data_IF_337629723093
#
_entry.id   IF_337629723093
#
_cell.length_a   1.000
_cell.length_b   1.000
_cell.length_c   1.000
_cell.angle_alpha   90.00
_cell.angle_beta   90.00
_cell.angle_gamma   90.00
#
_symmetry.space_group_name_H-M   'P 1'
#
loop_
_entity.id
_entity.type
_entity.pdbx_description
1 polymer ?
#
# COMPACT_ATOMS: atom_id res chain seq x y z
N UNK A 1 4.74 2.15 -8.53
CA UNK A 1 4.10 1.58 -7.88
C UNK A 1 3.07 3.21 -7.01
N UNK A 2 3.70 4.32 -7.01
CA UNK A 2 3.55 5.42 -6.52
C UNK A 2 3.99 6.49 -7.83
N UNK A 3 3.07 7.46 -7.78
CA UNK A 3 3.50 8.83 -8.65
C UNK A 3 2.62 10.18 -7.48
N UNK A 4 3.46 11.27 -8.13
CA UNK A 4 3.17 12.36 -7.36
C UNK A 4 1.72 12.67 -7.74
N UNK A 5 0.36 13.40 -7.15
CA UNK A 5 -0.47 13.80 -7.14
C UNK A 5 -0.54 15.07 -8.21
N UNK A 6 0.69 15.95 -7.78
CA UNK A 6 0.65 17.68 -8.08
C UNK A 6 2.17 18.07 -8.05
N UNK A 7 1.86 19.60 -8.23
CA UNK A 7 3.20 20.61 -8.24
C UNK A 7 3.90 20.64 -6.68
N UNK A 8 2.47 20.68 -6.10
CA UNK A 8 2.83 20.95 -4.45
C UNK A 8 3.85 20.20 -3.98
N UNK A 9 2.80 19.10 -4.26
CA UNK A 9 3.15 17.54 -3.65
C UNK A 9 5.15 17.55 -4.01
N UNK A 10 5.16 17.85 -5.32
CA UNK A 10 6.65 18.38 -5.84
C UNK A 10 7.57 18.94 -4.69
N UNK A 11 7.26 20.27 -4.29
CA UNK A 11 7.74 21.15 -3.89
C UNK A 11 7.48 20.90 -2.52
N UNK A 12 6.59 20.08 -1.69
CA UNK A 12 6.99 19.58 -0.45
C UNK A 12 7.59 18.35 -0.15
N UNK A 13 7.91 17.82 -1.33
CA UNK A 13 9.07 16.64 -0.95
C UNK A 13 10.49 17.07 -1.12
N UNK A 14 10.65 18.68 -2.00
CA UNK A 14 11.90 19.39 -2.20
C UNK A 14 11.99 19.62 -0.40
N UNK A 15 11.53 20.48 0.32
CA UNK A 15 11.19 21.08 1.35
C UNK A 15 11.09 19.67 2.36
N UNK A 16 11.04 18.87 2.65
CA UNK A 16 11.13 17.80 3.37
C UNK A 16 12.21 17.07 3.02
N UNK A 17 12.71 17.06 1.97
CA UNK A 17 14.03 16.63 1.87
C UNK A 17 14.83 17.05 2.21
N UNK A 18 15.27 18.26 2.58
CA UNK A 18 15.70 19.36 3.01
C UNK A 18 15.83 19.09 4.15
N UNK A 19 14.55 19.48 4.45
CA UNK A 19 14.05 19.34 6.62
C UNK A 19 14.70 18.15 6.93
N UNK A 20 14.28 16.95 6.39
CA UNK A 20 15.04 15.24 6.59
C UNK A 20 16.95 15.33 7.01
N UNK A 21 17.62 16.48 6.08
CA UNK A 21 19.02 16.51 6.34
C UNK A 21 18.91 17.39 7.14
N UNK A 22 18.56 18.30 7.63
CA UNK A 22 18.63 19.74 8.69
C UNK A 22 18.27 19.37 9.94
N UNK A 23 17.26 18.84 10.13
CA UNK A 23 16.58 18.71 11.10
C UNK A 23 16.40 17.76 12.22
N UNK A 24 17.17 16.95 12.79
CA UNK A 24 17.29 15.50 13.04
C UNK A 24 15.74 15.26 14.01
N UNK A 25 15.04 16.19 14.34
CA UNK A 25 13.86 15.79 14.99
C UNK A 25 12.48 15.77 14.35
N UNK A 26 13.02 16.11 13.12
CA UNK A 26 12.15 15.94 12.07
C UNK A 26 11.11 14.36 11.92
N UNK A 27 9.74 14.28 12.17
CA UNK A 27 8.87 13.87 12.28
C UNK A 27 8.16 12.98 11.16
N UNK A 28 7.97 12.14 10.41
CA UNK A 28 7.68 11.64 9.71
C UNK A 28 6.31 10.57 9.72
N UNK A 29 5.33 10.66 9.36
CA UNK A 29 4.05 9.73 9.12
C UNK A 29 3.73 9.26 7.30
N UNK A 30 3.70 8.41 7.21
CA UNK A 30 3.04 7.72 6.18
C UNK A 30 1.77 7.34 6.21
N UNK A 31 0.48 7.53 5.76
CA UNK A 31 -0.76 7.63 6.18
C UNK A 31 -1.60 6.75 5.25
N UNK A 32 -2.19 5.61 5.09
CA UNK A 32 -2.85 5.01 4.43
C UNK A 32 -4.38 4.95 5.03
N UNK A 33 -5.41 5.44 4.27
CA UNK A 33 -7.13 5.47 4.53
C UNK A 33 -7.66 4.37 3.90
N UNK A 34 -8.28 3.32 4.70
CA UNK A 34 -9.83 2.81 4.66
C UNK A 34 -10.77 2.91 4.94
N UNK A 35 -11.98 3.17 3.89
CA UNK A 35 -13.27 3.82 4.22
C UNK A 35 -13.77 2.96 5.03
N UNK A 36 -15.05 3.23 5.65
CA UNK A 36 -15.97 2.53 5.95
C UNK A 36 -16.55 1.71 4.69
N UNK A 37 -17.35 0.57 5.17
CA UNK A 37 -18.25 -0.49 4.50
C UNK A 37 -19.16 -1.34 4.66
N UNK A 38 -19.88 -1.76 4.34
CA UNK A 38 -20.93 -3.22 4.58
C UNK A 38 -20.85 -4.09 4.21
N UNK A 39 -19.82 -4.28 2.74
CA UNK A 39 -19.45 -5.09 1.81
C UNK A 39 -18.73 -5.93 2.65
N UNK A 40 -18.56 -7.12 2.17
CA UNK A 40 -17.60 -8.26 2.96
C UNK A 40 -16.18 -8.27 2.68
N UNK A 41 -15.17 -8.59 3.58
CA UNK A 41 -13.26 -8.54 3.28
C UNK A 41 -13.13 -9.18 1.86
N UNK A 42 -12.36 -8.38 1.07
CA UNK A 42 -12.15 -8.82 -0.06
C UNK A 42 -10.65 -9.33 -0.28
N UNK A 43 -10.36 -10.58 -0.89
CA UNK A 43 -8.88 -10.78 -1.38
C UNK A 43 -7.83 -9.64 -1.44
N UNK A 44 -8.50 -8.87 -1.78
CA UNK A 44 -7.42 -7.83 -2.23
C UNK A 44 -7.18 -6.39 -1.12
N UNK A 45 -7.76 -6.86 0.13
CA UNK A 45 -7.30 -5.69 0.61
C UNK A 45 -6.13 -5.76 1.52
N UNK A 46 -5.02 -6.51 1.45
CA UNK A 46 -4.18 -6.32 1.40
C UNK A 46 -2.83 -5.17 0.54
N UNK A 47 -3.61 -5.22 -0.13
CA UNK A 47 -2.76 -4.90 -1.69
C UNK A 47 -2.72 -2.72 -1.21
N UNK A 48 -3.13 -2.59 -0.57
CA UNK A 48 -3.42 -0.78 -0.16
C UNK A 48 -2.09 -0.96 1.10
N UNK A 49 -1.51 -1.87 1.27
CA UNK A 49 -0.53 -1.82 2.44
C UNK A 49 0.92 -1.72 1.39
N UNK A 50 0.94 -2.40 0.37
CA UNK A 50 1.90 -2.73 -0.84
C UNK A 50 3.11 -1.67 -0.54
N UNK A 51 2.38 -0.34 -1.38
CA UNK A 51 3.03 0.67 -1.69
C UNK A 51 3.39 1.43 -0.16
N UNK A 52 2.67 1.73 1.06
CA UNK A 52 3.05 2.26 2.07
C UNK A 52 4.39 1.47 2.79
N UNK A 53 4.21 0.04 2.25
CA UNK A 53 5.40 -0.60 3.23
C UNK A 53 6.81 -0.93 2.28
N UNK A 54 6.51 -0.91 0.61
CA UNK A 54 7.86 -0.32 0.04
C UNK A 54 8.59 1.13 0.55
N UNK A 55 7.32 1.95 0.27
CA UNK A 55 7.73 3.27 0.71
C UNK A 55 8.50 3.19 2.48
N UNK A 56 8.05 2.85 3.48
CA UNK A 56 8.12 2.96 4.81
C UNK A 56 10.10 2.21 5.05
N UNK A 57 9.93 0.90 3.85
CA UNK A 57 10.94 0.04 4.05
C UNK A 57 12.13 0.67 3.35
N UNK A 58 11.92 1.52 2.57
CA UNK A 58 13.23 2.31 1.94
C UNK A 58 13.51 3.32 2.67
N UNK A 59 12.93 4.20 3.17
CA UNK A 59 12.97 5.10 4.62
C UNK A 59 13.87 4.84 5.93
N UNK A 60 13.60 3.44 6.05
CA UNK A 60 14.28 2.84 7.15
C UNK A 60 15.35 2.58 6.81
N UNK A 61 15.46 2.14 4.96
CA UNK A 61 16.97 1.56 4.98
C UNK A 61 17.93 3.11 4.65
N UNK A 62 17.01 4.27 4.26
CA UNK A 62 18.03 5.09 3.91
C UNK A 62 18.39 5.73 5.25
N UNK A 63 17.85 6.18 6.53
CA UNK A 63 18.11 6.27 7.65
C UNK A 63 19.06 5.57 8.40
N UNK A 64 19.04 4.31 8.20
CA UNK A 64 20.75 3.26 8.71
C UNK A 64 21.81 3.82 8.13
N UNK A 65 21.69 3.69 6.30
CA UNK A 65 22.60 3.96 5.69
C UNK A 65 23.28 5.24 6.18
N UNK A 66 22.82 6.38 6.74
CA UNK A 66 23.12 7.22 7.29
C UNK A 66 23.50 7.27 9.01
N UNK A 67 23.22 6.62 9.33
CA UNK A 67 23.71 6.12 10.64
C UNK A 67 24.72 5.84 10.88
N UNK A 68 25.53 4.91 10.01
CA UNK A 68 26.75 4.06 9.95
C UNK A 68 27.88 5.41 9.12
N UNK A 69 28.93 5.17 10.67
CA UNK A 69 29.99 6.38 10.50
C UNK A 69 30.25 6.13 8.42
N UNK A 70 31.16 7.66 8.08
CA UNK A 70 31.98 7.05 6.88
C UNK A 70 32.98 6.63 7.50
N UNK A 71 33.51 5.30 6.30
CA UNK A 71 34.26 4.46 6.15
C UNK A 71 36.04 5.51 6.22
N UNK A 72 36.02 6.85 6.23
CA UNK A 72 36.89 7.64 5.89
C UNK A 72 36.96 8.42 7.13
N UNK A 73 37.68 8.56 7.55
CA UNK A 73 38.14 9.56 8.93
C UNK A 73 37.81 10.95 9.09
N UNK A 74 37.00 11.65 9.57
CA UNK A 74 37.21 13.07 9.38
C UNK A 74 35.67 13.38 9.23
N UNK A 75 34.40 12.72 9.03
CA UNK A 75 33.43 13.47 8.46
C UNK A 75 32.09 13.33 9.93
N UNK A 76 31.56 13.89 10.52
CA UNK A 76 30.56 14.04 11.26
C UNK A 76 29.80 12.76 10.74
N UNK A 77 28.74 11.43 11.46
CA UNK A 77 27.83 10.89 10.60
C UNK A 77 26.38 12.16 10.42
N UNK A 78 26.23 12.41 9.11
CA UNK A 78 25.22 13.51 9.27
C UNK A 78 23.87 12.40 9.48
N UNK A 79 23.64 12.14 10.63
CA UNK A 79 22.15 11.65 11.40
C UNK A 79 21.04 12.25 11.16
N UNK A 80 20.43 11.43 9.65
CA UNK A 80 19.71 12.54 9.21
C UNK A 80 18.18 12.70 9.81
N UNK A 81 17.58 11.54 10.61
CA UNK A 81 16.17 11.56 11.20
C UNK A 81 16.70 10.59 12.75
N UNK A 82 16.55 10.96 13.61
CA UNK A 82 16.41 10.76 15.16
C UNK A 82 15.09 9.83 14.99
N UNK A 83 14.00 10.00 14.53
CA UNK A 83 12.76 9.27 15.05
C UNK A 83 13.06 8.43 13.49
N UNK A 84 12.17 7.48 13.45
CA UNK A 84 11.94 6.59 12.28
C UNK A 84 10.92 6.95 11.85
N UNK A 85 10.55 6.75 10.74
CA UNK A 85 9.30 7.02 9.71
C UNK A 85 8.12 6.14 10.53
N UNK A 86 7.00 6.45 10.78
CA UNK A 86 5.87 5.75 10.83
C UNK A 86 4.92 5.39 9.92
N UNK A 87 4.26 4.41 9.74
CA UNK A 87 3.16 4.09 8.65
C UNK A 87 1.88 3.86 9.73
N UNK A 88 1.12 4.51 9.05
CA UNK A 88 -0.55 4.30 9.81
C UNK A 88 -1.22 3.82 8.98
N UNK A 89 -1.95 2.82 9.00
CA UNK A 89 -3.37 2.37 8.35
C UNK A 89 -4.62 2.69 9.13
N UNK A 90 -5.18 3.68 9.04
CA UNK A 90 -6.47 4.21 9.30
C UNK A 90 -7.55 3.38 9.18
N UNK A 91 -8.62 3.66 9.80
CA UNK A 91 -9.94 3.15 8.80
C UNK A 91 -11.39 4.33 9.33
N UNK A 92 -11.67 4.59 8.53
CA UNK A 92 -12.49 6.02 8.98
C UNK A 92 -14.18 5.27 8.70
N UNK A 93 -14.45 4.81 9.53
CA UNK A 93 -15.72 3.93 9.36
C UNK A 93 -16.76 5.05 10.12
N UNK A 94 -16.60 5.63 10.96
CA UNK A 94 -17.55 6.73 11.53
C UNK A 94 -17.96 7.88 10.69
N UNK A 95 -16.79 8.18 9.78
CA UNK A 95 -17.43 9.29 8.51
C UNK A 95 -18.16 8.66 7.66
N UNK A 96 -17.92 7.42 7.27
CA UNK A 96 -18.73 6.71 6.29
C UNK A 96 -19.62 6.44 6.86
N UNK A 97 -19.91 6.07 8.04
CA UNK A 97 -21.40 5.54 8.97
C UNK A 97 -22.35 7.00 8.27
N UNK A 98 -21.53 8.05 8.87
CA UNK A 98 -22.10 9.26 9.16
C UNK A 98 -22.80 10.05 8.14
N UNK A 99 -22.34 9.70 6.68
CA UNK A 99 -22.30 10.32 5.35
C UNK A 99 -23.49 9.34 4.80
N UNK A 100 -22.88 8.06 4.79
CA UNK A 100 -23.57 7.24 3.76
C UNK A 100 -24.84 6.38 4.54
N UNK A 101 -24.84 6.66 5.61
CA UNK A 101 -26.18 6.33 6.44
C UNK A 101 -25.81 4.72 6.45
N UNK A 102 -24.08 4.11 6.17
CA UNK A 102 -24.32 2.50 6.98
C UNK A 102 -24.48 1.95 8.75
N UNK A 103 -25.10 1.06 8.62
CA UNK A 103 -24.82 0.77 10.00
C UNK A 103 -24.07 0.72 11.07
N UNK A 104 -23.51 1.81 12.09
CA UNK A 104 -22.77 1.65 12.88
C UNK A 104 -21.51 0.57 13.18
N UNK A 105 -22.82 -1.01 13.80
CA UNK A 105 -22.14 -1.84 14.11
C UNK A 105 -21.50 -2.84 13.25
N UNK A 106 -21.80 -2.73 11.55
CA UNK A 106 -21.30 -3.37 10.46
C UNK A 106 -20.27 -2.64 9.82
N UNK A 107 -20.20 -1.08 10.02
CA UNK A 107 -19.11 -0.23 9.34
C UNK A 107 -18.31 -0.74 10.36
N UNK A 108 -18.27 -0.65 12.06
CA UNK A 108 -16.88 -0.82 12.73
C UNK A 108 -16.59 -2.18 13.02
N UNK A 109 -17.07 -3.56 12.76
CA UNK A 109 -16.65 -4.75 12.62
C UNK A 109 -16.29 -5.01 11.34
N UNK A 110 -16.35 -4.26 10.14
CA UNK A 110 -15.62 -4.54 8.81
C UNK A 110 -14.65 -3.95 8.97
N UNK A 111 -14.31 -2.14 9.59
CA UNK A 111 -13.15 -1.24 9.54
C UNK A 111 -12.40 -2.40 10.78
N UNK A 112 -12.71 -3.42 11.87
CA UNK A 112 -11.17 -4.03 12.41
C UNK A 112 -10.94 -5.07 11.54
N UNK A 113 -12.05 -5.68 10.84
CA UNK A 113 -12.15 -7.24 10.32
C UNK A 113 -10.75 -6.28 9.25
N UNK A 114 -10.86 -5.40 8.47
CA UNK A 114 -10.07 -5.13 7.27
C UNK A 114 -8.49 -4.64 7.66
N UNK A 115 -8.72 -3.78 8.98
CA UNK A 115 -7.27 -3.57 9.88
C UNK A 115 -6.67 -4.85 9.93
N UNK A 116 -7.11 -5.82 10.70
CA UNK A 116 -6.91 -7.12 11.33
C UNK A 116 -6.07 -7.68 10.60
N UNK A 117 -6.46 -7.99 9.13
CA UNK A 117 -6.09 -8.41 7.98
C UNK A 117 -5.16 -8.20 7.22
N UNK A 118 -5.04 -6.71 6.92
CA UNK A 118 -3.62 -5.97 6.49
C UNK A 118 -2.79 -6.15 7.77
N UNK A 119 -3.15 -6.45 9.25
CA UNK A 119 -1.60 -6.26 9.80
C UNK A 119 -1.19 -7.73 10.33
N UNK A 120 -2.32 -8.63 10.19
CA UNK A 120 -1.97 -10.34 9.90
C UNK A 120 -0.79 -10.58 8.36
N UNK A 121 -0.84 -9.53 7.10
CA UNK A 121 -0.52 -9.91 5.97
C UNK A 121 1.18 -9.14 6.49
N UNK A 122 1.13 -8.17 6.90
CA UNK A 122 2.40 -7.38 7.67
C UNK A 122 3.16 -8.26 8.40
N UNK A 123 2.19 -8.83 9.26
CA UNK A 123 3.18 -9.66 10.28
C UNK A 123 3.86 -11.09 9.96
N UNK A 124 3.61 -11.44 8.44
CA UNK A 124 3.52 -12.60 7.92
C UNK A 124 4.79 -12.32 7.19
N UNK A 125 5.00 -11.14 6.28
CA UNK A 125 5.46 -10.98 5.25
C UNK A 125 6.39 -9.79 5.10
N UNK A 126 6.49 -9.28 6.15
CA UNK A 126 6.92 -7.99 6.63
C UNK A 126 7.19 -8.04 8.01
N UNK A 127 7.39 -8.86 9.22
CA UNK A 127 7.17 -8.80 10.34
C UNK A 127 8.98 -7.75 10.95
N UNK A 128 9.89 -7.46 10.13
CA UNK A 128 11.10 -6.35 10.49
C UNK A 128 10.40 -5.31 10.59
N UNK A 129 9.57 -4.88 9.98
CA UNK A 129 8.75 -3.37 9.76
C UNK A 129 7.73 -3.28 10.67
N UNK A 130 6.98 -4.29 11.32
CA UNK A 130 5.84 -4.16 12.25
C UNK A 130 5.85 -2.79 13.62
N UNK A 131 7.27 -2.64 13.75
CA UNK A 131 7.11 -1.82 14.93
C UNK A 131 7.49 -0.48 14.63
N UNK A 132 7.22 -0.38 13.52
CA UNK A 132 7.16 1.36 12.78
C UNK A 132 5.74 1.18 12.29
N UNK A 133 4.77 0.53 12.70
CA UNK A 133 3.28 0.27 11.51
C UNK A 133 2.28 0.46 12.81
N UNK A 134 1.25 1.42 12.33
CA UNK A 134 0.02 1.72 13.39
C UNK A 134 -1.05 1.05 13.03
N UNK A 135 -2.52 1.34 13.05
CA UNK A 135 -3.31 0.08 12.86
C UNK A 135 -4.61 1.75 14.01
N UNK A 136 -4.88 2.34 13.44
CA UNK A 136 -5.61 3.18 13.75
C UNK A 136 -7.24 2.99 13.28
N UNK A 137 -8.35 3.52 14.31
CA UNK A 137 -9.70 3.71 14.10
C UNK A 137 -9.95 4.83 14.16
N UNK A 138 -10.73 5.81 13.53
CA UNK A 138 -11.80 6.77 14.11
C UNK A 138 -12.88 6.41 14.97
N UNK A 139 -12.96 7.33 15.86
CA UNK A 139 -14.39 7.05 16.92
C UNK A 139 -15.40 7.76 16.47
N UNK A 140 -16.67 7.98 17.45
CA UNK A 140 -17.93 8.81 17.13
C UNK A 140 -17.21 10.63 17.35
N UNK A 141 -16.38 10.43 18.35
CA UNK A 141 -15.36 11.65 18.90
C UNK A 141 -14.90 12.47 18.05
N UNK A 142 -13.65 11.76 17.19
CA UNK A 142 -13.09 12.33 15.88
C UNK A 142 -13.26 13.02 15.29
N UNK A 143 -15.08 13.53 15.28
CA UNK A 143 -15.16 15.07 14.19
C UNK A 143 -16.05 16.07 15.31
N UNK A 144 -15.39 15.97 16.31
CA UNK A 144 -15.47 17.39 16.95
C UNK A 144 -16.29 18.41 16.45
N UNK A 145 -17.25 18.99 16.72
CA UNK A 145 -18.74 19.16 15.80
C UNK A 145 -17.43 21.06 15.42
N UNK A 146 -16.67 21.51 16.64
CA UNK A 146 -16.23 22.64 16.30
C UNK A 146 -15.74 23.13 15.40
N UNK A 147 -14.52 22.20 15.17
CA UNK A 147 -13.59 22.24 13.91
C UNK A 147 -14.05 21.76 12.61
N UNK A 148 -14.72 20.90 12.83
CA UNK A 148 -15.49 20.40 11.44
C UNK A 148 -16.02 21.30 10.87
N UNK A 149 -17.65 22.12 11.77
CA UNK A 149 -18.16 23.10 11.77
C UNK A 149 -17.15 24.21 10.88
N UNK A 150 -16.08 24.43 10.85
CA UNK A 150 -15.19 25.56 10.84
C UNK A 150 -14.62 25.18 9.88
N UNK A 151 -14.47 23.95 9.61
CA UNK A 151 -14.15 23.48 8.11
C UNK A 151 -15.10 23.87 6.19
N UNK A 152 -15.99 23.11 7.44
CA UNK A 152 -17.94 23.52 6.43
C UNK A 152 -17.81 24.76 5.89
N UNK A 153 -17.60 25.72 6.72
CA UNK A 153 -18.10 27.14 6.55
C UNK A 153 -16.95 27.27 5.06
N UNK A 154 -15.62 27.26 6.09
CA UNK A 154 -14.77 28.02 4.64
C UNK A 154 -14.91 27.08 3.31
N UNK A 155 -15.38 25.92 3.66
CA UNK A 155 -15.35 24.99 2.34
C UNK A 155 -16.43 26.15 1.47
N UNK A 156 -17.64 26.06 2.20
CA UNK A 156 -18.75 26.82 1.36
C UNK A 156 -18.82 28.43 0.82
N UNK A 157 -17.58 28.95 1.29
CA UNK A 157 -17.50 30.64 1.26
C UNK A 157 -16.55 30.33 0.54
N UNK A 158 -15.93 29.87 0.15
CA UNK A 158 -14.06 30.04 -0.05
C UNK A 158 -13.79 28.90 -1.12
N UNK A 159 -14.41 27.66 -1.46
CA UNK A 159 -14.29 26.96 -2.47
C UNK A 159 -15.08 27.04 -3.56
N UNK A 160 -14.81 27.48 -5.05
CA UNK A 160 -15.20 28.36 -6.10
C UNK A 160 -15.12 27.11 -6.99
N UNK A 161 -14.69 25.84 -7.37
CA UNK A 161 -14.35 25.20 -8.22
C UNK A 161 -15.63 24.22 -8.30
N UNK A 162 -16.55 24.77 -9.14
CA UNK A 162 -17.95 23.97 -9.36
C UNK A 162 -17.79 22.66 -10.47
N UNK A 163 -16.46 22.37 -10.74
CA UNK A 163 -16.35 20.97 -11.77
C UNK A 163 -16.19 20.14 -11.11
N UNK A 164 -14.84 20.36 -9.76
CA UNK A 164 -14.86 19.31 -8.65
C UNK A 164 -15.85 19.19 -7.74
N UNK A 165 -16.92 20.29 -7.33
CA UNK A 165 -17.96 19.78 -6.84
C UNK A 165 -18.66 18.82 -6.91
N UNK A 166 -18.99 19.56 -7.94
CA UNK A 166 -20.70 18.50 -8.74
C UNK A 166 -19.94 17.15 -8.76
N UNK A 167 -18.56 16.84 -9.10
CA UNK A 167 -17.81 15.54 -9.41
C UNK A 167 -18.37 14.49 -7.99
N UNK A 168 -18.01 15.42 -7.01
CA UNK A 168 -17.74 14.85 -5.92
C UNK A 168 -19.13 14.62 -5.18
N UNK A 169 -20.04 15.45 -5.78
CA UNK A 169 -21.75 15.45 -5.19
C UNK A 169 -22.06 14.19 -5.89
N UNK A 170 -21.80 13.99 -7.47
CA UNK A 170 -22.34 12.85 -7.82
C UNK A 170 -21.39 11.51 -7.26
N UNK A 171 -20.41 11.50 -6.31
CA UNK A 171 -19.76 10.30 -6.21
C UNK A 171 -20.88 10.03 -4.60
N UNK A 172 -20.91 11.61 -4.14
CA UNK A 172 -21.35 10.98 -2.97
C UNK A 172 -22.93 10.90 -2.91
N UNK A 173 -24.14 11.01 -4.20
CA UNK A 173 -25.23 10.43 -4.04
C UNK A 173 -25.17 9.45 -4.64
N UNK A 174 -24.27 8.48 -5.71
CA UNK A 174 -24.22 7.13 -5.90
C UNK A 174 -23.78 6.03 -4.77
N UNK A 175 -23.17 7.07 -3.47
CA UNK A 175 -23.45 6.29 -2.33
C UNK A 175 -23.83 6.42 -1.36
N UNK A 176 -25.31 6.86 -1.56
CA UNK A 176 -26.60 7.19 -0.91
C UNK A 176 -26.36 8.64 0.16
N UNK A 177 -25.83 9.19 -0.34
CA UNK A 177 -25.79 10.91 0.30
C UNK A 177 -26.05 12.02 -0.21
N UNK A 178 -26.10 13.37 -0.03
CA UNK A 178 -26.96 14.16 -0.78
C UNK A 178 -25.58 15.30 -0.65
N UNK A 179 -25.80 16.32 -1.23
CA UNK A 179 -24.51 17.58 -1.43
C UNK A 179 -24.03 17.64 0.16
N UNK A 180 -24.79 17.89 1.04
CA UNK A 180 -24.49 18.15 1.84
C UNK A 180 -23.33 17.13 2.79
N UNK A 181 -24.05 15.73 2.98
CA UNK A 181 -23.19 14.91 2.94
C UNK A 181 -21.92 14.85 2.09
N UNK A 182 -21.72 15.58 1.14
CA UNK A 182 -20.35 14.95 -0.12
C UNK A 182 -19.46 16.06 0.97
N UNK A 183 -19.81 17.49 0.82
CA UNK A 183 -19.48 18.54 1.50
C UNK A 183 -18.60 18.16 3.19
N UNK A 184 -19.33 17.53 3.60
CA UNK A 184 -19.15 17.08 4.94
C UNK A 184 -17.96 15.97 4.93
N UNK A 185 -17.99 15.16 4.25
CA UNK A 185 -17.29 13.66 4.13
C UNK A 185 -15.87 14.83 3.24
N UNK A 186 -15.81 15.45 2.51
CA UNK A 186 -14.93 16.23 2.10
C UNK A 186 -14.15 16.93 3.14
N UNK A 187 -15.28 17.72 3.93
CA UNK A 187 -13.74 18.51 5.07
C UNK A 187 -13.58 17.57 6.20
N UNK A 188 -13.83 16.27 6.29
CA UNK A 188 -13.80 15.00 7.48
C UNK A 188 -12.31 15.04 6.55
N UNK A 189 -12.28 14.48 5.60
CA UNK A 189 -11.06 14.01 5.52
C UNK A 189 -9.60 14.61 5.71
N UNK A 190 -10.25 16.12 5.49
CA UNK A 190 -8.77 17.07 6.22
C UNK A 190 -8.40 17.11 7.54
N UNK A 191 -9.08 16.35 8.60
CA UNK A 191 -9.25 15.87 9.80
C UNK A 191 -8.06 14.55 9.23
N UNK A 192 -9.18 13.71 8.59
CA UNK A 192 -8.93 11.87 8.94
C UNK A 192 -7.48 11.91 8.05
N UNK A 193 -7.05 12.56 7.09
CA UNK A 193 -5.67 12.84 7.27
C UNK A 193 -4.57 14.26 7.62
N UNK A 194 -4.87 14.12 8.74
CA UNK A 194 -4.14 15.23 9.38
C UNK A 194 -3.57 16.00 8.75
N UNK A 195 -4.72 16.98 7.97
CA UNK A 195 -3.98 18.00 7.05
C UNK A 195 -3.97 19.34 8.08
N UNK A 196 -4.69 19.16 8.95
CA UNK A 196 -5.48 20.37 10.28
C UNK A 196 -5.78 19.44 11.38
N UNK A 197 -4.69 19.65 12.30
CA UNK A 197 -4.90 19.01 13.29
C UNK A 197 -5.14 20.32 14.76
N UNK A 198 -5.99 20.51 15.49
CA UNK A 198 -6.26 21.04 16.56
C UNK A 198 -4.98 20.58 17.85
N UNK A 199 -4.55 21.88 18.11
CA UNK A 199 -3.01 21.25 19.45
C UNK A 199 -4.05 21.62 20.46
N UNK A 200 -5.00 22.04 20.89
CA UNK A 200 -5.81 22.11 22.15
C UNK A 200 -6.86 21.13 21.99
N UNK A 201 -6.78 20.23 21.49
CA UNK A 201 -7.96 19.14 21.18
C UNK A 201 -7.38 18.00 22.14
N UNK A 202 -7.92 18.23 23.70
CA UNK A 202 -8.05 17.14 24.36
C UNK A 202 -8.70 15.74 24.10
N UNK A 203 -9.24 15.77 22.90
CA UNK A 203 -9.76 13.92 22.70
C UNK A 203 -8.94 13.61 21.52
N UNK A 204 -8.72 12.50 21.69
CA UNK A 204 -8.05 11.68 20.91
C UNK A 204 -8.71 11.34 19.21
N UNK A 205 -7.72 11.42 18.39
CA UNK A 205 -8.40 11.42 16.69
C UNK A 205 -8.55 10.26 16.20
N UNK A 206 -8.12 9.29 17.05
CA UNK A 206 -7.86 7.99 16.63
C UNK A 206 -7.50 6.82 18.11
N UNK A 207 -8.30 5.74 17.67
CA UNK A 207 -8.15 4.47 18.46
C UNK A 207 -6.81 4.04 18.14
N UNK A 208 -5.69 3.07 18.93
CA UNK A 208 -5.09 2.14 18.27
C UNK A 208 -5.97 1.04 17.69
N UNK A 209 -5.75 0.17 16.79
CA UNK A 209 -6.52 -1.56 16.84
C UNK A 209 -6.72 -2.31 18.06
N UNK A 210 -7.81 -2.81 18.26
CA UNK A 210 -7.39 -3.53 20.16
C UNK A 210 -7.15 -2.90 20.82
N UNK A 211 -7.12 -1.98 21.03
CA UNK A 211 -7.24 -0.46 22.33
C UNK A 211 -8.83 -0.37 22.28
N UNK A 212 -9.41 -0.04 23.68
CA UNK A 212 -10.64 0.49 23.78
C UNK A 212 -10.55 2.15 24.45
N UNK A 213 -9.30 2.27 24.87
CA UNK A 213 -8.70 3.44 24.43
C UNK A 213 -7.41 3.40 25.20
N UNK A 214 -7.13 4.82 23.76
CA UNK A 214 -5.33 4.98 23.56
C UNK A 214 -5.66 5.96 24.83
N UNK A 215 -4.02 5.98 25.33
CA UNK A 215 -3.79 6.94 26.39
C UNK A 215 -2.69 8.01 25.87
N UNK A 216 -2.34 7.69 24.50
CA UNK A 216 -1.10 8.43 23.85
C UNK A 216 -1.92 9.69 23.33
N UNK A 217 -0.94 11.30 23.96
CA UNK A 217 -1.29 12.37 23.10
C UNK A 217 -1.27 12.09 21.63
N UNK A 218 -2.01 13.05 20.87
CA UNK A 218 -1.69 12.69 19.70
C UNK A 218 -0.51 13.46 18.83
N UNK A 219 0.10 12.94 18.64
CA UNK A 219 1.52 12.74 18.11
C UNK A 219 1.52 13.58 16.81
N UNK A 220 1.94 15.02 17.63
CA UNK A 220 2.23 16.08 15.59
C UNK A 220 3.90 15.22 14.86
N UNK A 221 3.14 15.24 13.66
CA UNK A 221 4.25 14.99 12.70
C UNK A 221 4.70 16.41 11.75
N UNK A 222 5.77 16.28 11.27
CA UNK A 222 6.04 17.55 10.55
C UNK A 222 6.57 17.22 9.41
N UNK A 223 5.37 16.25 8.93
CA UNK A 223 5.03 16.17 7.43
C UNK A 223 4.18 14.69 7.64
N UNK A 224 3.00 14.56 6.89
CA UNK A 224 2.37 13.39 6.36
C UNK A 224 2.45 13.24 5.30
N UNK A 225 2.95 12.08 4.34
CA UNK A 225 3.08 11.75 3.40
C UNK A 225 1.71 10.64 3.50
N UNK A 226 0.55 10.92 2.13
CA UNK A 226 -0.84 10.11 2.41
C UNK A 226 -0.53 9.46 0.75
N UNK A 227 -1.13 8.14 0.57
CA UNK A 227 -0.88 7.28 -0.46
C UNK A 227 -2.31 6.96 -0.54
N UNK A 228 -3.02 7.19 -1.57
CA UNK A 228 -4.32 6.90 -2.10
C UNK A 228 -4.46 6.23 -3.47
N UNK A 229 -5.87 5.60 -3.55
CA UNK A 229 -5.84 5.37 -4.77
C UNK A 229 -6.73 6.95 -5.85
N UNK A 230 -6.73 6.38 -7.13
CA UNK A 230 -7.72 7.21 -8.21
C UNK A 230 -8.76 7.95 -7.80
N UNK A 231 -9.51 7.98 -6.31
CA UNK A 231 -10.76 8.38 -5.70
C UNK A 231 -10.28 9.95 -5.17
N UNK A 232 -8.86 9.43 -4.66
CA UNK A 232 -8.22 10.47 -3.82
C UNK A 232 -7.94 11.60 -4.41
N UNK A 233 -7.46 12.05 -6.16
CA UNK A 233 -6.86 12.39 -6.62
C UNK A 233 -7.71 14.02 -6.40
N UNK A 234 -9.26 13.66 -6.19
CA UNK A 234 -9.93 14.66 -6.23
C UNK A 234 -10.28 15.05 -4.78
N UNK A 235 -10.03 14.07 -4.08
CA UNK A 235 -10.26 15.02 -2.93
C UNK A 235 -9.28 15.66 -2.33
N UNK A 236 -8.23 15.65 -3.37
CA UNK A 236 -6.65 15.76 -3.10
C UNK A 236 -6.74 17.89 -3.62
N UNK A 237 -7.11 17.89 -4.12
CA UNK A 237 -7.28 19.50 -5.02
C UNK A 237 -8.50 19.62 -4.19
N UNK A 238 -9.28 19.54 -3.75
CA UNK A 238 -10.62 20.31 -2.41
C UNK A 238 -9.61 20.44 -1.48
N UNK A 239 -9.37 18.84 -0.61
CA UNK A 239 -8.15 19.30 0.77
C UNK A 239 -7.27 20.48 0.79
N UNK A 240 -6.55 20.73 -0.56
CA UNK A 240 -5.53 21.76 -0.88
C UNK A 240 -5.75 23.06 -0.61
N UNK A 241 -7.38 23.21 -1.78
CA UNK A 241 -7.29 24.21 -1.72
C UNK A 241 -8.11 24.78 -0.19
N UNK A 242 -8.86 24.13 0.55
CA UNK A 242 -9.67 24.62 1.96
C UNK A 242 -8.14 24.87 2.91
N UNK A 243 -6.58 23.89 3.01
CA UNK A 243 -6.22 23.75 4.09
C UNK A 243 -4.91 25.55 3.59
N UNK A 244 -5.25 25.29 2.24
CA UNK A 244 -4.56 27.07 2.10
C UNK A 244 -5.12 28.13 2.58
N UNK A 245 -6.40 28.16 2.56
CA UNK A 245 -7.60 28.86 3.14
C UNK A 245 -7.07 29.55 4.69
N UNK A 246 -6.95 27.95 5.43
CA UNK A 246 -7.12 27.69 6.69
C UNK A 246 -5.38 28.22 7.28
N UNK A 247 -4.26 28.07 6.15
CA UNK A 247 -3.32 29.03 6.68
C UNK A 247 -3.01 30.34 6.65
N UNK A 248 -3.65 31.04 5.90
CA UNK A 248 -4.01 32.46 4.98
C UNK A 248 -4.52 33.44 6.17
N UNK A 249 -5.50 32.53 7.23
CA UNK A 249 -6.66 33.14 8.15
C UNK A 249 -6.20 33.77 9.32
N UNK A 250 -5.97 35.08 9.31
CA UNK A 250 -4.57 35.27 10.39
C UNK A 250 -5.71 35.34 11.68
N UNK A 251 -6.51 34.90 11.39
CA UNK A 251 -7.62 35.22 13.36
C UNK A 251 -7.71 33.67 13.62
N UNK A 252 -7.23 32.38 12.96
CA UNK A 252 -7.20 31.46 13.18
C UNK A 252 -5.06 31.05 13.56
N UNK A 253 -4.58 31.91 13.92
CA UNK A 253 -3.10 32.36 14.17
C UNK A 253 -2.92 30.60 15.09
N UNK A 254 -1.49 30.65 14.09
CA UNK A 254 -0.85 29.37 14.11
C UNK A 254 -0.70 28.50 15.52
N UNK A 255 -1.11 29.10 16.80
CA UNK A 255 -1.05 28.90 17.60
C UNK A 255 -2.15 27.53 18.00
N UNK A 256 -3.43 27.36 17.96
CA UNK A 256 -4.12 26.79 17.97
C UNK A 256 -3.77 25.68 16.89
N UNK A 257 -4.02 25.70 15.37
CA UNK A 257 -3.60 24.50 14.67
C UNK A 257 -2.06 24.40 14.35
N UNK A 258 -2.16 22.81 13.87
CA UNK A 258 -1.16 22.32 13.50
C UNK A 258 -1.14 21.98 11.83
N UNK A 259 -0.54 22.40 11.07
CA UNK A 259 -0.37 22.39 9.45
C UNK A 259 0.51 21.71 9.09
N UNK A 260 1.05 19.93 9.26
CA UNK A 260 2.07 19.65 8.78
C UNK A 260 1.96 19.46 7.20
N UNK A 261 3.48 19.45 6.72
CA UNK A 261 3.59 19.08 5.01
C UNK A 261 3.04 18.13 4.57
N UNK A 262 2.14 18.71 3.29
CA UNK A 262 1.24 17.05 3.38
C UNK A 262 2.14 16.72 1.93
N UNK A 263 2.40 15.55 1.64
CA UNK A 263 2.57 14.79 0.53
C UNK A 263 1.82 14.26 -0.07
N UNK A 264 1.18 14.65 -1.05
CA UNK A 264 -0.10 13.24 -1.79
C UNK A 264 0.52 12.39 -2.84
N UNK A 265 0.24 11.00 -2.40
CA UNK A 265 1.08 9.90 -3.59
C UNK A 265 -0.27 9.24 -4.55
N UNK A 266 -0.38 8.79 -5.48
CA UNK A 266 -1.17 7.71 -5.81
C UNK A 266 -0.86 6.54 -5.79
N UNK A 267 -1.30 5.27 -5.44
CA UNK A 267 -0.59 4.06 -5.60
C UNK A 267 -1.52 3.67 -6.88
N UNK A 268 -0.87 2.88 -7.45
CA UNK A 268 -2.00 1.69 -8.64
C UNK A 268 -1.84 0.67 -8.00
N UNK A 269 -1.48 0.20 -6.72
CA UNK A 269 -1.74 -0.66 -5.76
C UNK A 269 -3.12 -0.41 -5.16
N UNK A 270 -4.16 -1.60 -5.36
CA UNK A 270 -5.46 -0.59 -4.51
C UNK A 270 -6.16 0.71 -5.48
N UNK A 271 -5.78 1.22 -5.99
CA UNK A 271 -6.26 2.24 -7.33
C UNK A 271 -7.43 2.04 -7.47
N UNK A 272 -8.52 1.19 -7.16
CA UNK A 272 -9.54 0.71 -7.64
C UNK A 272 -10.00 0.26 -5.64
N UNK A 273 -10.98 1.36 -5.11
CA UNK A 273 -11.30 0.56 -3.82
C UNK A 273 -11.92 -0.51 -3.76
N UNK A 274 -10.94 -1.50 -2.92
CA UNK A 274 -11.86 -2.78 -2.28
C UNK A 274 -12.53 -2.99 -1.69
N UNK A 275 -13.17 -2.43 -1.36
CA UNK A 275 -14.24 -1.83 -0.31
C UNK A 275 -15.76 -1.87 -1.13
N UNK A 276 -15.62 -1.70 -2.21
CA UNK A 276 -17.24 -1.82 -2.99
C UNK A 276 -17.61 -3.30 -3.99
N UNK A 277 -18.34 -3.87 -3.33
CA UNK A 277 -18.75 -5.16 -4.37
C UNK A 277 -18.86 -5.21 -5.71
N UNK A 278 -17.86 -5.03 -6.70
CA UNK A 278 -18.15 -5.36 -8.02
C UNK A 278 -18.29 -6.87 -8.06
N UNK A 279 -18.94 -7.38 -9.07
CA UNK A 279 -19.83 -8.74 -9.17
C UNK A 279 -18.26 -9.81 -9.61
N UNK A 280 -17.54 -9.40 -9.64
CA UNK A 280 -15.52 -9.84 -10.00
C UNK A 280 -15.24 -9.83 -8.78
N UNK A 281 -15.16 -9.82 -7.57
CA UNK A 281 -14.64 -9.67 -6.72
C UNK A 281 -14.37 -11.36 -5.70
N UNK A 282 -13.45 -10.96 -5.34
CA UNK A 282 -13.31 -12.96 -4.69
C UNK A 282 -13.36 -12.10 -3.23
N UNK A 283 -13.99 -12.55 -2.05
CA UNK A 283 -14.16 -12.86 -0.80
C UNK A 283 -13.21 -13.60 -0.26
N UNK A 284 -12.63 -13.20 0.98
CA UNK A 284 -12.20 -14.03 1.87
C UNK A 284 -12.51 -14.95 2.48
N UNK A 285 -14.10 -15.13 2.94
CA UNK A 285 -14.98 -16.20 3.05
C UNK A 285 -14.84 -17.45 2.01
N UNK A 286 -15.21 -17.02 0.88
CA UNK A 286 -14.99 -17.51 -0.65
C UNK A 286 -14.43 -18.72 -0.43
N UNK A 287 -12.90 -17.97 -0.04
CA UNK A 287 -11.67 -18.85 -0.36
C UNK A 287 -11.65 -19.81 1.45
N UNK A 288 -12.11 -18.97 2.31
CA UNK A 288 -12.18 -20.00 3.53
C UNK A 288 -13.44 -20.99 3.65
N UNK A 289 -14.19 -21.05 2.77
CA UNK A 289 -14.79 -21.98 2.72
C UNK A 289 -14.83 -23.21 1.59
N UNK A 290 -13.76 -22.90 0.49
CA UNK A 290 -12.91 -23.78 -0.13
C UNK A 290 -14.06 -23.52 -1.34
N UNK A 291 -14.92 -22.14 -1.10
CA UNK A 291 -15.55 -22.14 -2.72
C UNK A 291 -15.02 -21.91 -3.91
N UNK A 292 -13.69 -21.22 -3.67
CA UNK A 292 -12.62 -20.86 -4.73
C UNK A 292 -11.42 -21.63 -4.25
N UNK A 293 -10.88 -22.71 -4.92
CA UNK A 293 -10.01 -23.59 -4.77
C UNK A 293 -8.39 -23.07 -5.74
N UNK A 294 -8.53 -22.80 -7.01
CA UNK A 294 -7.73 -22.59 -7.59
C UNK A 294 -8.14 -20.91 -8.11
N UNK A 295 -7.05 -20.32 -8.50
CA UNK A 295 -6.79 -18.42 -8.61
C UNK A 295 -5.96 -18.27 -9.57
N UNK A 296 -6.92 -18.65 -10.93
CA UNK A 296 -5.60 -18.16 -12.13
C UNK A 296 -5.86 -16.47 -12.32
N UNK A 297 -4.99 -15.44 -12.23
CA UNK A 297 -5.12 -13.92 -12.09
C UNK A 297 -5.20 -13.97 -13.86
N UNK A 298 -5.04 -14.56 -14.43
CA UNK A 298 -5.02 -14.19 -15.93
C UNK A 298 -6.29 -14.59 -16.78
N UNK A 299 -7.40 -15.05 -15.73
CA UNK A 299 -8.74 -15.40 -16.46
C UNK A 299 -9.16 -14.02 -16.97
N UNK A 300 -9.87 -13.85 -17.89
CA UNK A 300 -10.54 -12.66 -18.04
C UNK A 300 -11.78 -12.52 -17.04
N UNK A 301 -12.35 -12.99 -16.04
CA UNK A 301 -13.18 -12.92 -15.21
C UNK A 301 -12.45 -11.86 -14.32
N UNK A 302 -11.23 -12.20 -13.91
CA UNK A 302 -10.32 -11.10 -13.18
C UNK A 302 -9.99 -9.84 -13.69
N UNK A 303 -10.09 -9.80 -14.56
CA UNK A 303 -9.28 -8.07 -15.71
C UNK A 303 -9.32 -7.18 -14.85
N UNK A 304 -10.74 -6.75 -13.87
CA UNK A 304 -10.57 -5.51 -13.38
C UNK A 304 -9.63 -5.51 -11.88
N UNK A 305 -9.40 -6.45 -11.69
CA UNK A 305 -8.86 -6.53 -10.60
C UNK A 305 -7.00 -7.42 -10.58
N UNK A 306 -7.05 -7.79 -11.91
CA UNK A 306 -5.62 -8.35 -11.78
C UNK A 306 -4.13 -7.53 -11.71
N UNK A 307 -4.41 -6.10 -11.45
CA UNK A 307 -3.18 -5.66 -11.63
C UNK A 307 -3.09 -5.83 -10.06
N UNK A 308 -4.04 -5.87 -8.74
CA UNK A 308 -4.13 -5.38 -7.56
C UNK A 308 -3.35 -6.98 -7.28
N UNK A 309 -4.01 -7.61 -8.01
CA UNK A 309 -3.38 -9.60 -7.34
C UNK A 309 -2.18 -9.83 -7.91
N UNK A 310 -1.83 -9.21 -9.14
CA UNK A 310 -0.30 -9.29 -9.19
C UNK A 310 0.67 -8.41 -8.64
N UNK A 311 0.22 -7.50 -8.06
CA UNK A 311 1.09 -6.89 -7.22
C UNK A 311 1.11 -7.34 -6.04
N UNK A 312 0.12 -8.27 -4.91
CA UNK A 312 0.36 -8.71 -4.15
C UNK A 312 0.83 -10.04 -4.27
N UNK A 313 0.88 -10.47 -5.04
CA UNK A 313 1.42 -12.19 -5.62
C UNK A 313 3.26 -11.67 -6.10
N UNK A 314 3.48 -10.54 -5.95
CA UNK A 314 4.40 -10.06 -6.48
C UNK A 314 5.18 -9.73 -5.28
N UNK A 315 5.05 -8.77 -4.32
CA UNK A 315 5.43 -8.88 -2.78
C UNK A 315 5.19 -9.85 -2.27
N UNK A 316 4.21 -11.23 -1.99
CA UNK A 316 3.98 -11.98 -1.25
C UNK A 316 5.56 -13.26 -2.04
N UNK A 317 5.88 -12.91 -2.78
CA UNK A 317 6.54 -13.41 -4.00
C UNK A 317 8.00 -13.26 -3.60
N UNK A 318 7.83 -11.51 -3.81
CA UNK A 318 9.85 -11.06 -3.54
C UNK A 318 10.15 -11.63 -1.48
N UNK A 319 9.37 -11.84 -0.56
CA UNK A 319 9.62 -12.58 0.06
C UNK A 319 10.12 -13.70 0.41
N UNK A 320 9.48 -14.80 -0.45
CA UNK A 320 9.82 -16.23 -0.45
C UNK A 320 10.48 -16.55 -1.47
N UNK A 321 10.76 -15.40 -2.71
CA UNK A 321 11.24 -16.05 -4.03
C UNK A 321 12.16 -15.15 -4.63
N UNK A 322 12.50 -13.73 -3.57
CA UNK A 322 13.54 -12.72 -4.30
C UNK A 322 14.89 -13.09 -4.44
N UNK A 323 15.44 -14.42 -4.11
CA UNK A 323 16.58 -14.51 -4.95
C UNK A 323 16.45 -14.96 -6.10
N UNK A 324 14.88 -16.05 -6.30
CA UNK A 324 14.90 -16.85 -7.72
C UNK A 324 14.02 -15.76 -8.98
N UNK A 325 13.34 -15.05 -8.45
CA UNK A 325 12.53 -14.47 -9.37
C UNK A 325 13.30 -13.33 -10.57
N UNK A 326 14.27 -12.55 -9.45
CA UNK A 326 15.52 -12.13 -10.13
C UNK A 326 16.57 -13.22 -10.95
N UNK A 327 16.67 -14.25 -10.25
CA UNK A 327 17.21 -15.71 -11.08
C UNK A 327 16.80 -16.07 -12.81
N UNK A 328 15.48 -16.32 -12.73
CA UNK A 328 14.45 -16.62 -13.16
C UNK A 328 14.15 -15.38 -14.18
N UNK A 329 13.93 -14.18 -14.07
CA UNK A 329 13.86 -12.80 -14.86
C UNK A 329 14.76 -13.07 -15.87
N UNK A 330 16.02 -12.76 -15.29
CA UNK A 330 17.68 -12.75 -15.99
C UNK A 330 17.58 -13.52 -16.80
N UNK A 331 17.15 -15.07 -16.53
CA UNK A 331 17.44 -16.36 -17.82
C UNK A 331 16.90 -16.30 -18.97
N UNK A 332 15.04 -15.67 -18.58
CA UNK A 332 14.39 -15.17 -19.43
C UNK A 332 14.71 -14.24 -20.37
N UNK A 333 15.19 -13.28 -19.80
CA UNK A 333 15.84 -11.82 -20.49
C UNK A 333 17.14 -11.91 -21.24
N UNK A 334 17.75 -13.03 -21.17
CA UNK A 334 19.24 -13.62 -21.56
C UNK A 334 18.49 -14.99 -22.76
N UNK A 335 17.57 -15.53 -22.44
CA UNK A 335 17.36 -16.40 -23.42
C UNK A 335 16.71 -15.62 -24.61
N UNK A 336 15.80 -14.30 -24.41
CA UNK A 336 14.79 -13.84 -25.72
C UNK A 336 15.86 -12.94 -25.84
N UNK A 337 17.07 -12.77 -25.94
CA UNK A 337 17.75 -11.60 -26.16
C UNK A 337 18.92 -12.24 -27.31
N UNK A 338 18.81 -13.61 -27.52
CA UNK A 338 19.34 -14.39 -27.89
C UNK A 338 21.48 -13.82 -28.19
N UNK A 339 21.75 -13.21 -27.32
CA UNK A 339 22.94 -13.30 -27.58
C UNK A 339 23.93 -13.77 -26.58
N UNK A 340 24.53 -14.95 -27.25
CA UNK A 340 25.41 -16.37 -26.53
C UNK A 340 26.24 -15.54 -25.86
N UNK A 341 26.82 -14.30 -25.77
CA UNK A 341 28.13 -12.80 -24.94
C UNK A 341 27.15 -13.07 -23.27
N UNK A 342 25.71 -13.05 -22.75
CA UNK A 342 25.45 -12.64 -21.70
C UNK A 342 24.69 -13.69 -20.93
N UNK A 343 24.78 -14.87 -21.57
CA UNK A 343 25.27 -16.51 -21.06
C UNK A 343 25.93 -16.66 -20.36
N UNK A 344 27.45 -16.41 -21.24
CA UNK A 344 28.53 -16.22 -20.66
C UNK A 344 29.25 -15.28 -19.60
N UNK A 345 28.50 -14.27 -19.38
CA UNK A 345 28.60 -13.49 -18.64
C UNK A 345 27.93 -14.07 -17.19
N UNK A 346 26.70 -14.68 -17.42
CA UNK A 346 26.02 -15.73 -15.71
C UNK A 346 27.22 -16.49 -15.74
N UNK A 347 27.41 -17.32 -16.52
CA UNK A 347 28.25 -18.39 -16.07
C UNK A 347 29.55 -17.91 -15.37
N UNK A 348 30.42 -16.47 -15.66
CA UNK A 348 31.37 -15.94 -15.29
C UNK A 348 30.82 -15.35 -13.36
N UNK A 349 29.87 -14.66 -13.81
CA UNK A 349 29.56 -14.24 -11.84
C UNK A 349 29.53 -15.22 -11.50
N UNK A 350 28.75 -16.53 -11.61
CA UNK A 350 28.48 -17.86 -10.47
C UNK A 350 29.58 -19.04 -10.71
N UNK A 351 30.65 -18.47 -11.72
CA UNK A 351 31.74 -19.67 -11.53
C UNK A 351 31.22 -21.04 -12.11
N UNK A 352 30.30 -20.98 -13.46
CA UNK A 352 29.14 -22.04 -13.93
C UNK A 352 30.00 -22.40 -14.90
N UNK A 353 30.59 -23.58 -14.82
CA UNK A 353 31.31 -24.49 -16.08
C UNK A 353 30.42 -25.30 -16.65
N UNK A 354 30.13 -25.45 -17.82
CA UNK A 354 29.13 -26.60 -18.34
C UNK A 354 27.73 -27.12 -18.17
N UNK A 355 26.74 -26.58 -18.51
CA UNK A 355 25.44 -27.59 -18.17
C UNK A 355 24.69 -27.72 -16.89
N UNK A 356 25.05 -26.37 -16.20
CA UNK A 356 24.72 -26.29 -15.17
C UNK A 356 23.47 -25.35 -14.93
N UNK A 357 22.83 -24.67 -15.63
CA UNK A 357 21.50 -23.93 -15.72
C UNK A 357 20.24 -25.11 -15.83
N UNK A 358 20.59 -25.86 -16.35
CA UNK A 358 19.38 -26.97 -16.66
C UNK A 358 19.15 -27.62 -15.24
N UNK A 359 20.36 -27.69 -14.37
CA UNK A 359 20.70 -28.65 -13.21
C UNK A 359 19.98 -27.63 -12.31
N UNK A 360 20.41 -26.24 -12.00
CA UNK A 360 19.57 -25.19 -11.47
C UNK A 360 18.15 -24.52 -11.41
N UNK A 361 17.96 -24.71 -12.74
CA UNK A 361 16.54 -24.51 -13.04
C UNK A 361 15.84 -25.62 -12.34
N UNK A 362 16.41 -27.18 -12.88
CA UNK A 362 15.43 -28.04 -12.18
C UNK A 362 15.54 -28.74 -11.27
N UNK A 363 16.79 -27.86 -10.33
CA UNK A 363 16.97 -28.25 -8.71
C UNK A 363 15.87 -26.91 -7.86
N UNK A 364 15.56 -25.89 -9.08
CA UNK A 364 14.50 -24.96 -8.44
C UNK A 364 13.16 -25.35 -9.12
N UNK A 365 12.78 -26.18 -10.03
CA UNK A 365 11.64 -26.63 -10.58
C UNK A 365 11.11 -28.36 -9.73
N UNK A 366 12.11 -28.84 -8.77
CA UNK A 366 12.48 -29.64 -8.22
C UNK A 366 11.89 -29.74 -6.90
N UNK A 367 12.82 -28.31 -6.11
CA UNK A 367 12.35 -27.91 -4.72
C UNK A 367 11.01 -27.44 -4.72
N UNK A 368 10.48 -26.74 -5.83
CA UNK A 368 9.20 -26.01 -5.96
C UNK A 368 8.02 -27.32 -6.11
N UNK A 369 8.46 -28.38 -6.86
CA UNK A 369 7.47 -29.57 -6.77
C UNK A 369 7.36 -30.32 -5.62
N UNK A 370 8.80 -30.17 -5.08
CA UNK A 370 8.35 -30.86 -3.42
C UNK A 370 7.82 -30.05 -2.11
N UNK A 371 8.05 -28.48 -2.35
CA UNK A 371 7.15 -27.67 -1.34
C UNK A 371 5.92 -27.54 -1.64
N UNK A 372 5.60 -27.65 -3.25
CA UNK A 372 4.44 -27.07 -3.52
C UNK A 372 3.36 -28.27 -3.99
N UNK A 373 3.84 -29.10 -3.95
CA UNK A 373 3.37 -30.33 -4.78
C UNK A 373 2.64 -30.30 -6.81
N UNK A 374 3.31 -29.48 -7.31
CA UNK A 374 2.37 -28.97 -7.96
C UNK A 374 3.78 -29.36 -9.45
N UNK A 375 3.63 -30.55 -10.10
CA UNK A 375 4.17 -31.28 -11.45
C UNK A 375 4.71 -30.03 -12.80
N UNK A 376 5.97 -29.72 -12.89
CA UNK A 376 6.36 -29.09 -14.17
C UNK A 376 6.66 -29.66 -15.39
N UNK A 377 6.63 -31.19 -15.27
CA UNK A 377 6.47 -32.08 -16.70
C UNK A 377 7.93 -32.96 -16.58
N UNK A 378 7.98 -33.92 -17.16
CA UNK A 378 8.79 -34.96 -17.72
C UNK A 378 10.37 -34.11 -18.37
N UNK A 379 11.34 -34.19 -17.24
CA UNK A 379 13.04 -33.53 -17.84
C UNK A 379 12.99 -34.82 -19.14
N UNK A 380 13.28 -33.49 -19.83
CA UNK A 380 13.91 -35.06 -21.52
C UNK A 380 15.10 -35.13 -21.13
N UNK A 381 15.63 -36.36 -20.39
CA UNK A 381 16.52 -36.79 -20.09
C UNK A 381 17.76 -37.36 -21.16
N UNK A 382 16.99 -37.69 -22.61
CA UNK A 382 17.47 -38.42 -23.25
C UNK A 382 18.07 -37.80 -24.86
N UNK A 383 18.24 -36.48 -24.52
CA UNK A 383 19.04 -35.50 -25.94
C UNK A 383 19.85 -34.59 -25.56
N UNK A 384 21.04 -35.25 -24.73
CA UNK A 384 22.37 -34.62 -23.97
C UNK A 384 23.31 -34.18 -25.57
N UNK A 385 22.51 -34.73 -26.86
CA UNK A 385 23.67 -34.10 -28.17
C UNK A 385 23.11 -33.38 -29.16
N UNK A 386 21.61 -32.52 -28.86
CA UNK A 386 21.05 -31.56 -29.68
C UNK A 386 20.84 -30.51 -28.75
N UNK A 387 21.63 -29.52 -28.48
CA UNK A 387 21.60 -28.41 -27.93
C UNK A 387 20.42 -27.37 -28.49
N UNK A 388 19.24 -27.90 -27.87
CA UNK A 388 17.88 -27.22 -28.22
C UNK A 388 18.07 -26.88 -26.59
N UNK A 389 18.44 -25.27 -26.05
CA UNK A 389 18.50 -25.10 -24.94
C UNK A 389 16.97 -25.29 -24.10
N UNK A 390 16.67 -25.86 -23.12
CA UNK A 390 15.72 -25.82 -22.45
C UNK A 390 14.75 -24.66 -22.20
N UNK A 391 15.45 -23.51 -22.57
CA UNK A 391 14.98 -21.81 -22.50
C UNK A 391 14.66 -21.46 -24.08
N UNK A 392 15.29 -22.20 -24.95
CA UNK A 392 14.86 -21.52 -26.50
C UNK A 392 13.51 -22.00 -27.36
N UNK A 393 12.64 -22.60 -26.51
CA UNK A 393 11.40 -23.02 -26.72
C UNK A 393 10.57 -21.99 -25.79
N UNK A 394 10.01 -20.88 -26.70
CA UNK A 394 8.50 -19.89 -26.09
C UNK A 394 8.00 -20.48 -25.17
N UNK A 395 7.07 -22.09 -25.69
CA UNK A 395 6.43 -22.63 -25.16
C UNK A 395 6.57 -23.49 -23.92
N UNK A 396 7.87 -23.55 -23.72
CA UNK A 396 8.26 -24.01 -22.05
C UNK A 396 8.59 -22.99 -21.09
N UNK A 397 9.20 -21.83 -21.80
CA UNK A 397 8.91 -20.61 -20.83
C UNK A 397 7.77 -20.11 -20.33
N UNK A 398 6.85 -20.12 -21.23
CA UNK A 398 5.80 -19.75 -20.91
C UNK A 398 4.92 -20.78 -19.84
N UNK A 399 5.02 -21.91 -19.79
CA UNK A 399 4.72 -23.29 -19.08
C UNK A 399 5.04 -23.13 -17.47
N UNK A 400 6.70 -22.74 -17.73
CA UNK A 400 7.27 -22.65 -16.24
C UNK A 400 6.76 -21.23 -15.70
N UNK A 401 6.74 -20.04 -16.06
CA UNK A 401 5.97 -18.91 -15.99
C UNK A 401 4.72 -19.29 -15.34
N UNK A 402 4.14 -19.74 -16.17
CA UNK A 402 2.39 -20.34 -15.74
C UNK A 402 2.48 -20.81 -14.29
N UNK A 403 3.33 -22.07 -14.29
CA UNK A 403 3.38 -22.72 -13.07
C UNK A 403 3.84 -22.12 -12.40
N UNK A 404 4.68 -21.09 -12.03
CA UNK A 404 5.57 -20.13 -11.05
C UNK A 404 3.81 -19.39 -10.57
N UNK A 405 3.43 -18.60 -11.30
CA UNK A 405 2.00 -17.80 -11.20
C UNK A 405 1.21 -18.78 -10.65
N UNK A 406 0.99 -20.26 -10.71
CA UNK A 406 0.18 -20.56 -10.02
C UNK A 406 0.76 -21.11 -8.37
N UNK A 407 1.77 -21.29 -8.37
CA UNK A 407 2.72 -21.69 -6.69
C UNK A 407 2.25 -20.48 -6.19
N UNK A 408 2.50 -19.15 -6.49
CA UNK A 408 2.29 -17.90 -6.10
C UNK A 408 0.59 -17.50 -5.91
N UNK A 409 -0.22 -17.80 -6.50
CA UNK A 409 -1.20 -17.76 -6.35
C UNK A 409 -1.91 -18.70 -5.27
N UNK A 410 -1.41 -20.52 -5.65
CA UNK A 410 -1.76 -21.15 -3.88
C UNK A 410 -0.99 -20.75 -2.77
N UNK A 411 0.07 -20.19 -2.60
CA UNK A 411 0.72 -19.13 -1.44
C UNK A 411 -0.31 -18.07 -1.29
N UNK A 412 -1.07 -17.31 -1.56
CA UNK A 412 -2.22 -16.35 -1.50
C UNK A 412 -3.28 -16.72 -0.88
N UNK A 413 -3.79 -18.11 -1.20
CA UNK A 413 -4.80 -19.26 -0.59
C UNK A 413 -4.49 -20.08 0.45
N UNK A 414 -3.48 -20.11 0.51
CA UNK A 414 -2.88 -20.49 2.37
C UNK A 414 -2.81 -20.14 3.05
N UNK A 415 -2.06 -18.54 2.65
CA UNK A 415 -2.68 -17.67 3.95
C UNK A 415 -3.45 -17.51 4.23
N UNK A 416 -4.64 -17.23 3.65
CA UNK A 416 -6.25 -16.97 4.04
C UNK A 416 -6.56 -17.88 4.87
N UNK A 417 -6.21 -19.50 4.15
CA UNK A 417 -6.85 -20.65 4.47
C UNK A 417 -6.12 -20.87 5.99
N UNK A 418 -4.96 -20.37 6.10
CA UNK A 418 -4.56 -19.93 7.88
C UNK A 418 -4.45 -19.35 8.62
N UNK A 419 -5.39 -18.17 7.83
CA UNK A 419 -5.81 -16.83 8.90
C UNK A 419 -7.01 -17.12 9.63
N UNK A 420 -7.56 -17.79 10.33
CA UNK A 420 -9.18 -18.51 10.41
C UNK A 420 -9.48 -17.42 11.52
N UNK A 421 -10.70 -17.05 11.02
CA UNK A 421 -11.32 -15.55 11.72
C UNK A 421 -12.27 -16.77 12.95
#
# INVERSE_FOLDING_TARGET
>A
MIGLDSISSLQHVLITSMRICTEPNFKLEIRIGLGGTSDALTLRTPSYAVAGVDLLRRLIQLQKKFEQPPLTQGNIPTRILNNPPVLTFFSAWTAAVRVNNLDANIGREHARQMLSYIKKYIDNYHPNLTQYIRYEMDHEDTYEDTLLKYIIAHYNESYNDEQIRQQLITQAISRGSNEDGSIRYTSMHLIIFKDIIDKQSSQQLFHLLDETQNNEPTCLYDCIITIGGSVEKRFNEVRYAIRQVFINDSELNNEQYHFPLSIRMLSHAGQTPVYYHDKNEITVHQISNREITDLHITDKKYKDIKEDLSILIEDIGSHDISSWKNIVSTLIDLCLDNNKTAVEQICEHYQLSNGAECVILSCILEELENKNHIHFGERNTTNRRRSSSICTNRETTDTIIHKLDDVLSQRLIEFILNQTF
#
